data_IF_540205343852
#
_entry.id   IF_540205343852
#
_cell.length_a   1.000
_cell.length_b   1.000
_cell.length_c   1.000
_cell.angle_alpha   90.00
_cell.angle_beta   90.00
_cell.angle_gamma   90.00
#
_symmetry.space_group_name_H-M   'P 1'
#
loop_
_entity.id
_entity.type
_entity.pdbx_description
1 polymer ?
#
# COMPACT_ATOMS: atom_id res chain seq x y z
N UNK A 1 23.23 -14.97 12.84
CA UNK A 1 22.93 -13.71 12.55
C UNK A 1 22.06 -12.78 12.96
N UNK A 2 22.51 -11.23 13.36
CA UNK A 2 21.15 -11.13 13.95
C UNK A 2 20.53 -10.20 13.01
N UNK A 3 19.25 -9.92 13.56
CA UNK A 3 18.02 -10.12 12.93
C UNK A 3 17.78 -8.56 12.76
N UNK A 4 18.69 -7.75 12.49
CA UNK A 4 18.98 -6.52 12.02
C UNK A 4 18.08 -6.40 10.85
N UNK A 5 16.59 -5.39 11.10
CA UNK A 5 15.76 -4.87 10.06
C UNK A 5 16.92 -3.77 10.12
N UNK A 6 16.59 -3.57 8.48
CA UNK A 6 17.02 -1.96 7.77
C UNK A 6 16.63 -0.91 8.86
N UNK A 7 17.20 0.06 8.92
CA UNK A 7 16.89 0.96 9.71
C UNK A 7 15.52 1.84 8.50
N UNK A 8 14.97 2.86 9.14
CA UNK A 8 13.62 3.16 8.03
C UNK A 8 14.00 4.14 7.30
N UNK A 9 14.82 4.85 7.15
CA UNK A 9 15.26 5.46 6.19
C UNK A 9 15.81 4.91 5.09
N UNK A 10 16.75 4.20 5.29
CA UNK A 10 17.47 3.39 4.24
C UNK A 10 16.66 2.08 3.72
N UNK A 11 15.72 1.68 4.58
CA UNK A 11 14.67 0.99 3.31
C UNK A 11 13.34 1.48 2.68
N UNK A 12 13.39 3.11 3.15
CA UNK A 12 12.28 3.53 1.88
C UNK A 12 13.48 3.64 0.59
N UNK A 13 14.74 4.28 1.14
CA UNK A 13 15.15 4.97 -0.18
C UNK A 13 15.43 3.49 -0.94
N UNK A 14 15.64 2.30 -0.40
CA UNK A 14 15.96 0.73 -0.97
C UNK A 14 14.63 0.77 -1.76
N UNK A 15 13.21 0.95 -1.24
CA UNK A 15 12.47 0.92 -2.63
C UNK A 15 12.47 1.63 -3.19
N UNK A 16 12.70 2.67 -3.34
CA UNK A 16 12.20 4.08 -3.97
C UNK A 16 13.39 3.70 -5.30
N UNK A 17 14.91 3.38 -4.83
CA UNK A 17 15.33 2.69 -6.16
C UNK A 17 15.11 1.54 -6.78
N UNK A 18 14.75 0.79 -5.73
CA UNK A 18 14.36 -0.76 -6.75
C UNK A 18 13.16 -0.36 -7.53
N UNK A 19 12.15 0.57 -7.20
CA UNK A 19 10.91 0.91 -8.79
C UNK A 19 11.29 1.68 -9.09
N UNK A 20 12.34 2.36 -9.07
CA UNK A 20 12.73 3.36 -10.30
C UNK A 20 14.08 2.01 -11.16
N UNK A 21 14.47 1.39 -10.55
CA UNK A 21 15.59 0.40 -11.67
C UNK A 21 14.20 -0.32 -12.31
N UNK A 22 13.02 -0.88 -11.80
CA UNK A 22 12.59 -1.27 -12.52
C UNK A 22 11.67 -1.11 -14.06
N UNK A 23 10.87 0.22 -13.28
CA UNK A 23 10.54 1.66 -14.03
C UNK A 23 11.90 2.05 -15.50
N UNK A 24 12.83 2.17 -15.67
CA UNK A 24 13.81 2.11 -16.52
C UNK A 24 13.66 1.00 -17.56
N UNK A 25 13.95 -0.14 -16.60
CA UNK A 25 14.33 -1.54 -17.03
C UNK A 25 13.15 -1.78 -18.27
N UNK A 26 11.80 -1.50 -17.66
CA UNK A 26 10.74 -1.13 -18.24
C UNK A 26 10.34 -0.11 -19.66
N UNK A 27 11.35 0.50 -19.93
CA UNK A 27 11.95 1.55 -21.06
C UNK A 27 11.16 2.93 -20.56
N UNK A 28 10.39 2.88 -18.87
CA UNK A 28 9.63 4.33 -18.79
C UNK A 28 10.74 5.35 -18.74
N UNK A 29 10.14 6.62 -19.03
CA UNK A 29 11.27 7.64 -18.33
C UNK A 29 11.14 8.03 -17.03
N UNK A 30 11.32 7.88 -16.32
CA UNK A 30 11.25 8.08 -14.77
C UNK A 30 12.24 8.52 -14.16
N UNK A 31 12.53 9.57 -12.91
CA UNK A 31 13.28 9.85 -12.04
C UNK A 31 12.31 9.99 -10.23
N UNK A 32 13.67 10.36 -9.22
CA UNK A 32 13.29 11.18 -8.32
C UNK A 32 13.11 12.36 -8.54
N UNK A 33 11.66 12.50 -7.46
CA UNK A 33 10.76 13.77 -7.32
C UNK A 33 12.12 14.42 -6.60
N UNK A 34 12.37 15.98 -6.80
CA UNK A 34 13.57 16.59 -5.46
C UNK A 34 12.53 16.53 -4.14
N UNK A 35 13.81 16.44 -3.26
CA UNK A 35 13.74 16.51 -2.09
C UNK A 35 12.31 17.05 -1.13
N UNK A 36 11.98 16.43 -0.12
CA UNK A 36 11.26 17.37 0.69
C UNK A 36 9.53 17.50 -0.74
N UNK A 37 9.78 16.59 -1.45
CA UNK A 37 8.17 16.97 -2.73
C UNK A 37 7.29 16.02 -1.32
N UNK A 38 6.20 17.08 -1.36
CA UNK A 38 4.73 16.22 -0.46
C UNK A 38 4.05 15.26 -1.68
N UNK A 39 3.85 13.90 -0.90
CA UNK A 39 3.01 13.22 -1.36
C UNK A 39 3.10 11.84 -2.87
N UNK A 40 4.62 12.55 -3.16
CA UNK A 40 5.60 11.04 -4.13
C UNK A 40 6.77 11.28 -4.14
N UNK A 41 7.38 10.21 -4.45
CA UNK A 41 8.23 9.98 -4.41
C UNK A 41 9.45 9.77 -5.94
N UNK A 42 8.31 9.58 -6.80
CA UNK A 42 9.00 9.49 -8.37
C UNK A 42 7.99 10.36 -9.07
N UNK A 43 8.37 10.52 -10.54
CA UNK A 43 7.75 10.93 -11.50
C UNK A 43 8.02 9.95 -12.45
N UNK A 44 7.12 9.59 -13.08
CA UNK A 44 7.19 8.96 -14.31
C UNK A 44 6.59 9.35 -15.68
N UNK A 45 6.77 9.44 -16.87
CA UNK A 45 6.24 9.70 -17.82
C UNK A 45 5.79 8.64 -18.67
N UNK A 46 4.25 8.91 -19.36
CA UNK A 46 3.62 7.90 -19.90
C UNK A 46 4.97 7.39 -21.19
N UNK A 47 4.43 6.45 -22.44
CA UNK A 47 5.12 6.12 -23.11
C UNK A 47 5.70 7.43 -24.22
N UNK A 48 4.15 8.17 -24.80
CA UNK A 48 4.04 9.54 -25.61
C UNK A 48 4.97 10.57 -25.24
N UNK A 49 5.11 10.80 -23.65
CA UNK A 49 5.91 11.72 -23.00
C UNK A 49 4.90 13.22 -22.63
N UNK A 50 3.50 12.67 -23.01
CA UNK A 50 3.15 14.06 -22.81
C UNK A 50 1.82 14.22 -21.82
N UNK A 51 2.20 12.93 -20.95
CA UNK A 51 1.60 13.38 -19.13
C UNK A 51 2.55 12.47 -18.57
N UNK A 52 2.52 12.92 -17.09
CA UNK A 52 3.62 12.27 -16.18
C UNK A 52 2.47 12.02 -15.27
N UNK A 53 2.89 10.47 -14.29
CA UNK A 53 2.17 10.35 -12.98
C UNK A 53 3.49 10.64 -11.95
N UNK A 54 3.00 10.89 -10.98
CA UNK A 54 3.43 10.76 -9.71
C UNK A 54 3.60 9.76 -8.81
N UNK A 55 4.59 8.78 -8.34
CA UNK A 55 4.44 7.50 -7.54
C UNK A 55 4.93 7.74 -6.31
N UNK A 56 4.18 7.08 -5.26
CA UNK A 56 4.49 6.71 -4.18
C UNK A 56 4.93 5.94 -3.44
N UNK A 57 6.09 5.36 -2.91
CA UNK A 57 6.36 4.32 -2.57
C UNK A 57 6.43 4.18 -1.28
N UNK A 58 5.55 3.02 -0.82
CA UNK A 58 5.76 2.45 0.29
C UNK A 58 6.13 1.29 0.62
N UNK A 59 7.75 1.07 1.66
CA UNK A 59 8.32 -0.03 1.86
C UNK A 59 7.98 -0.79 2.88
N UNK A 60 7.93 -1.88 3.22
CA UNK A 60 8.11 -2.90 4.29
C UNK A 60 9.08 -3.98 4.32
N UNK A 61 9.42 -4.40 5.63
CA UNK A 61 10.32 -5.69 5.78
C UNK A 61 9.05 -7.03 6.17
N UNK A 62 8.16 -6.38 6.70
CA UNK A 62 7.03 -7.51 7.03
C UNK A 62 6.56 -7.77 6.00
N UNK A 63 6.34 -8.87 6.42
CA UNK A 63 4.96 -9.75 5.25
C UNK A 63 3.50 -9.26 5.45
N UNK A 64 3.24 -8.28 6.14
CA UNK A 64 1.87 -8.07 6.61
C UNK A 64 0.97 -7.20 5.95
N UNK A 65 1.75 -6.09 6.21
CA UNK A 65 1.21 -4.73 5.98
C UNK A 65 1.98 -3.37 5.97
N UNK A 66 1.58 -2.32 5.30
CA UNK A 66 1.83 -1.00 5.16
C UNK A 66 1.69 -0.23 5.79
N UNK A 67 2.40 0.72 6.42
CA UNK A 67 1.53 1.89 7.01
C UNK A 67 1.50 3.44 6.43
N UNK A 68 0.19 3.91 6.19
CA UNK A 68 -0.29 4.70 5.54
C UNK A 68 -0.46 6.11 6.73
N UNK A 69 -0.86 7.01 5.84
CA UNK A 69 -1.88 7.96 7.15
C UNK A 69 -3.23 8.50 6.71
N UNK A 70 -4.10 8.76 7.19
CA UNK A 70 -5.37 9.56 6.31
C UNK A 70 -5.18 10.01 5.79
N UNK A 71 -4.28 11.26 5.67
CA UNK A 71 -4.74 12.05 4.36
C UNK A 71 -4.87 11.18 3.15
N UNK A 72 -4.46 9.73 2.87
CA UNK A 72 -4.59 9.00 1.98
C UNK A 72 -5.70 8.19 1.78
N UNK A 73 -6.53 8.74 2.52
CA UNK A 73 -8.34 8.09 2.33
C UNK A 73 -8.76 9.53 1.53
N UNK A 74 -8.35 10.33 0.68
CA UNK A 74 -8.64 11.12 -0.17
C UNK A 74 -7.66 10.76 -1.30
N UNK A 75 -8.45 10.39 -2.19
CA UNK A 75 -7.61 9.96 -3.70
C UNK A 75 -7.06 11.11 -4.41
N UNK A 76 -6.00 10.75 -5.26
CA UNK A 76 -5.13 12.21 -5.50
C UNK A 76 -4.87 11.44 -6.64
N UNK A 77 -5.62 12.52 -7.83
CA UNK A 77 -5.94 12.22 -8.96
C UNK A 77 -4.45 11.77 -10.24
N UNK A 78 -4.28 10.69 -10.92
CA UNK A 78 -2.96 9.83 -11.36
C UNK A 78 -1.73 9.04 -10.79
N UNK A 79 -1.86 9.34 -9.13
CA UNK A 79 -1.31 9.38 -8.31
C UNK A 79 -1.05 7.44 -8.44
N UNK A 80 0.15 7.21 -8.45
CA UNK A 80 0.14 5.64 -7.94
C UNK A 80 1.12 5.33 -7.03
N UNK A 81 0.36 4.23 -5.87
CA UNK A 81 1.18 4.01 -5.02
C UNK A 81 2.02 2.33 -5.68
N UNK A 82 3.16 2.48 -4.95
CA UNK A 82 4.10 1.07 -5.29
C UNK A 82 4.19 0.66 -3.55
N UNK A 83 3.49 -0.66 -3.53
CA UNK A 83 3.82 -0.95 -2.44
C UNK A 83 4.77 -2.35 -2.50
N UNK A 84 6.01 -1.72 -1.86
CA UNK A 84 7.13 -3.27 -1.54
C UNK A 84 7.65 -3.91 -0.67
N UNK A 85 7.37 -4.74 -0.60
CA UNK A 85 7.99 -5.90 0.40
C UNK A 85 9.16 -6.40 -0.38
N UNK A 86 10.12 -5.79 1.08
CA UNK A 86 11.64 -6.23 1.17
C UNK A 86 11.95 -7.60 1.50
N UNK A 87 12.61 -8.59 0.88
CA UNK A 87 12.89 -10.00 1.67
C UNK A 87 14.45 -9.21 1.11
N UNK A 88 14.99 -10.18 2.37
CA UNK A 88 16.11 -10.92 2.35
C UNK A 88 17.21 -10.69 1.39
N UNK A 89 16.27 -11.99 0.85
CA UNK A 89 17.02 -12.15 -0.89
C UNK A 89 16.13 -11.11 -1.76
N UNK A 90 16.82 -10.68 -2.26
CA UNK A 90 16.04 -9.76 -3.37
C UNK A 90 15.39 -10.15 -4.56
N UNK A 91 15.89 -11.30 -4.67
CA UNK A 91 14.72 -12.02 -5.74
C UNK A 91 13.35 -12.18 -5.57
N UNK A 92 12.71 -12.19 -4.13
CA UNK A 92 12.04 -12.87 -3.04
C UNK A 92 11.35 -11.74 -3.17
N UNK A 93 11.55 -10.02 -3.16
CA UNK A 93 10.99 -9.08 -2.92
C UNK A 93 9.62 -9.24 -4.17
N UNK A 94 8.33 -8.31 -3.85
CA UNK A 94 7.07 -8.49 -4.67
C UNK A 94 7.31 -6.83 -4.32
N UNK A 95 6.74 -6.51 -5.58
CA UNK A 95 6.08 -5.35 -5.73
C UNK A 95 4.40 -5.48 -6.51
N UNK A 96 3.65 -4.54 -5.51
CA UNK A 96 2.39 -4.05 -5.95
C UNK A 96 2.23 -3.00 -6.47
N UNK A 97 1.28 -2.70 -7.58
CA UNK A 97 1.33 -1.59 -8.31
C UNK A 97 -0.31 -1.02 -8.45
N UNK A 98 -0.86 -0.04 -7.51
CA UNK A 98 -2.47 0.60 -7.02
C UNK A 98 -2.56 1.34 -7.65
N UNK A 99 -3.75 2.51 -8.05
CA UNK A 99 -3.99 3.39 -8.25
C UNK A 99 -4.46 4.08 -6.88
N UNK A 100 -4.60 5.56 -6.33
CA UNK A 100 -4.58 5.94 -5.21
C UNK A 100 -6.18 5.87 -4.71
N UNK A 101 -6.82 5.85 -5.76
CA UNK A 101 -8.54 5.54 -5.59
C UNK A 101 -8.59 4.24 -5.26
N UNK A 102 -8.21 3.28 -5.56
CA UNK A 102 -8.56 1.93 -4.94
C UNK A 102 -7.49 1.46 -3.70
N UNK A 103 -6.40 2.48 -3.17
CA UNK A 103 -5.74 2.29 -2.21
C UNK A 103 -6.47 3.15 -0.89
N UNK A 104 -7.31 4.35 -1.31
CA UNK A 104 -8.06 5.23 -0.81
C UNK A 104 -9.20 4.65 -0.13
N UNK A 105 -10.13 3.86 -0.97
CA UNK A 105 -11.18 3.17 -0.58
C UNK A 105 -11.23 2.26 -0.22
N UNK A 106 -10.04 1.61 -0.08
CA UNK A 106 -9.42 0.21 0.88
C UNK A 106 -8.97 0.52 1.79
N UNK A 107 -8.33 1.56 2.33
CA UNK A 107 -8.08 2.30 3.56
C UNK A 107 -8.68 2.56 4.22
N UNK A 108 -9.92 3.30 3.98
CA UNK A 108 -10.87 4.10 4.32
C UNK A 108 -11.89 3.15 4.86
N UNK A 109 -12.28 2.45 4.36
CA UNK A 109 -13.15 0.85 4.53
C UNK A 109 -12.35 0.16 5.57
N UNK A 110 -11.28 -0.14 5.34
CA UNK A 110 -10.64 -1.15 6.62
C UNK A 110 -10.80 -0.55 8.05
N UNK A 111 -10.18 0.65 7.68
CA UNK A 111 -10.14 1.46 9.02
C UNK A 111 -11.27 2.06 9.85
N UNK A 112 -12.66 1.99 8.94
CA UNK A 112 -14.23 2.76 9.74
C UNK A 112 -14.14 0.46 10.10
N UNK A 113 -13.85 -0.49 9.52
CA UNK A 113 -14.11 -1.71 10.00
C UNK A 113 -13.90 -2.27 11.48
N UNK A 114 -12.66 -1.62 11.84
CA UNK A 114 -11.80 -1.62 12.81
C UNK A 114 -12.55 -0.72 14.07
N UNK A 115 -12.64 0.49 13.49
CA UNK A 115 -13.19 1.20 14.66
C UNK A 115 -14.22 0.75 15.43
N UNK A 116 -15.40 -0.11 14.07
CA UNK A 116 -16.62 -1.00 14.81
C UNK A 116 -16.20 -2.08 15.84
N UNK A 117 -15.19 -2.89 15.31
CA UNK A 117 -14.97 -3.95 16.11
C UNK A 117 -14.19 -3.85 17.21
N UNK A 118 -14.72 -4.28 18.50
CA UNK A 118 -14.11 -4.24 19.99
C UNK A 118 -12.44 -4.39 19.75
N UNK A 119 -11.51 -3.91 20.45
CA UNK A 119 -10.19 -3.74 21.06
C UNK A 119 -10.06 -5.04 21.65
N UNK A 120 -8.34 -5.08 22.19
CA UNK A 120 -8.39 -5.86 23.26
C UNK A 120 -8.99 -5.50 24.79
N UNK A 121 -9.79 -6.81 25.47
CA UNK A 121 -10.72 -6.98 26.77
C UNK A 121 -11.91 -6.40 26.24
N UNK A 122 -12.59 -6.22 25.07
CA UNK A 122 -14.01 -5.42 24.36
C UNK A 122 -13.77 -3.85 24.40
N UNK A 123 -12.72 -3.09 24.65
CA UNK A 123 -12.12 -1.70 24.94
C UNK A 123 -12.62 -1.15 23.15
N UNK A 124 -13.43 -0.13 23.03
CA UNK A 124 -13.22 0.70 21.83
C UNK A 124 -11.88 1.24 21.68
N UNK A 125 -12.31 0.95 20.03
CA UNK A 125 -10.63 1.89 19.31
C UNK A 125 -10.69 3.07 19.80
N UNK A 126 -9.61 3.95 19.49
CA UNK A 126 -9.51 5.24 19.20
C UNK A 126 -9.14 5.25 18.14
N UNK A 127 -9.94 6.58 17.52
CA UNK A 127 -9.03 7.23 15.89
C UNK A 127 -7.92 7.59 15.82
N UNK A 128 -7.04 7.35 15.57
CA UNK A 128 -6.11 8.30 15.02
C UNK A 128 -5.49 8.71 13.57
N UNK A 129 -4.40 8.92 13.03
CA UNK A 129 -4.20 9.27 11.71
C UNK A 129 -2.88 8.52 10.96
N UNK A 130 -2.97 7.16 11.96
CA UNK A 130 -2.48 5.85 11.10
C UNK A 130 -3.68 5.08 10.19
N UNK A 131 -2.96 4.78 8.85
CA UNK A 131 -3.91 3.65 8.10
C UNK A 131 -2.92 2.70 7.77
N UNK A 132 -3.62 1.17 7.65
CA UNK A 132 -2.76 0.71 6.87
C UNK A 132 -3.24 -0.42 5.78
N UNK A 133 -2.81 -0.55 5.06
CA UNK A 133 -3.02 -1.38 3.33
C UNK A 133 -2.16 -2.72 3.66
N UNK A 134 -3.11 -4.06 4.19
CA UNK A 134 -3.43 -5.55 4.54
C UNK A 134 -2.91 -5.93 3.44
N UNK A 135 -1.91 -7.09 3.30
CA UNK A 135 -2.10 -8.31 2.29
C UNK A 135 -3.49 -9.32 2.72
N UNK A 136 -3.74 -9.15 3.97
CA UNK A 136 -4.91 -9.96 3.80
C UNK A 136 -5.69 -9.12 5.34
N UNK A 137 -7.23 -9.29 4.80
CA UNK A 137 -7.85 -9.05 6.01
C UNK A 137 -8.90 -9.66 6.85
N UNK A 138 -7.98 -10.90 6.77
CA UNK A 138 -8.54 -12.07 7.91
C UNK A 138 -9.00 -11.82 9.32
N UNK A 139 -7.83 -11.35 9.61
CA UNK A 139 -7.81 -10.79 10.72
C UNK A 139 -9.15 -10.22 11.65
N UNK A 140 -10.27 -9.46 10.77
CA UNK A 140 -11.25 -9.13 11.29
C UNK A 140 -12.33 -9.95 12.06
N UNK A 141 -12.11 -11.40 11.46
CA UNK A 141 -12.65 -12.35 11.49
C UNK A 141 -12.58 -12.85 12.27
N UNK A 142 -11.14 -12.87 13.44
CA UNK A 142 -11.02 -13.17 14.33
C UNK A 142 -11.57 -12.73 15.61
N UNK A 143 -11.88 -11.56 15.62
CA UNK A 143 -13.05 -10.92 16.92
C UNK A 143 -14.60 -11.97 16.65
N UNK A 144 -14.40 -12.22 18.18
CA UNK A 144 -16.04 -13.25 17.98
C UNK A 144 -16.58 -12.67 17.90
N UNK A 145 -17.62 -12.90 17.18
CA UNK A 145 -18.95 -12.81 16.65
C UNK A 145 -19.34 -11.05 15.57
N UNK A 146 -17.76 -11.31 14.91
CA UNK A 146 -17.30 -10.05 14.51
C UNK A 146 -18.43 -9.33 13.01
N UNK A 147 -19.69 -10.41 13.07
CA UNK A 147 -20.64 -10.62 12.06
C UNK A 147 -21.69 -9.09 12.69
N UNK A 148 -21.74 -9.52 13.71
CA UNK A 148 -23.35 -8.38 15.01
C UNK A 148 -22.25 -6.87 14.49
N UNK A 149 -20.78 -6.90 14.59
CA UNK A 149 -20.70 -4.92 13.92
C UNK A 149 -20.89 -4.71 13.02
N UNK A 150 -21.13 -5.43 11.99
CA UNK A 150 -20.68 -4.82 10.57
C UNK A 150 -21.73 -5.44 9.58
N UNK A 151 -22.17 -4.41 8.29
CA UNK A 151 -22.86 -4.02 7.86
C UNK A 151 -22.44 -5.55 6.51
N UNK A 152 -23.45 -5.77 5.58
CA UNK A 152 -23.28 -6.61 4.44
C UNK A 152 -22.23 -6.63 3.87
N UNK A 153 -22.15 -4.90 3.11
CA UNK A 153 -20.73 -4.74 2.42
C UNK A 153 -19.26 -4.52 3.09
N UNK A 154 -19.87 -4.53 4.26
CA UNK A 154 -18.22 -4.52 5.27
C UNK A 154 -17.99 -5.98 5.42
N UNK A 155 -18.47 -7.19 5.36
CA UNK A 155 -18.29 -8.60 5.21
C UNK A 155 -18.21 -8.84 4.16
N UNK A 156 -18.53 -8.53 3.12
CA UNK A 156 -18.42 -8.25 1.56
C UNK A 156 -17.02 -8.25 1.31
N UNK A 157 -16.45 -6.91 1.69
CA UNK A 157 -14.82 -6.30 1.89
C UNK A 157 -13.83 -7.26 2.44
N UNK A 158 -14.33 -7.79 3.14
CA UNK A 158 -13.48 -8.25 4.14
C UNK A 158 -13.24 -10.08 3.45
N UNK A 159 -14.47 -10.45 2.88
CA UNK A 159 -14.24 -11.64 1.88
C UNK A 159 -13.71 -11.59 0.65
N UNK A 160 -13.68 -10.04 0.03
CA UNK A 160 -12.75 -9.78 -1.25
C UNK A 160 -11.53 -9.38 -1.42
N UNK A 161 -10.58 -8.91 0.38
CA UNK A 161 -9.56 -8.92 0.26
C UNK A 161 -8.91 -10.00 1.04
N UNK A 162 -9.09 -10.97 1.13
CA UNK A 162 -8.71 -12.47 1.45
C UNK A 162 -6.87 -12.63 1.23
N UNK A 163 -6.54 -13.30 1.85
CA UNK A 163 -5.53 -13.76 1.03
C UNK A 163 -5.17 -14.16 -0.27
N UNK A 164 -3.78 -13.25 -1.04
CA UNK A 164 -3.87 -13.16 -2.18
C UNK A 164 -4.98 -11.98 -3.04
N UNK A 165 -5.65 -11.34 -2.91
CA UNK A 165 -6.71 -10.58 -3.56
C UNK A 165 -5.28 -9.14 -4.14
N UNK A 166 -4.02 -9.14 -3.86
CA UNK A 166 -3.22 -8.06 -3.84
C UNK A 166 -2.46 -8.92 -5.21
N UNK A 167 -2.64 -9.96 -5.27
CA UNK A 167 -2.02 -10.79 -6.80
C UNK A 167 -2.36 -10.35 -8.01
N UNK A 168 -3.37 -9.44 -8.56
CA UNK A 168 -3.79 -8.89 -9.67
C UNK A 168 -2.54 -7.88 -10.02
N UNK A 169 -2.11 -6.93 -8.51
CA UNK A 169 -1.75 -5.82 -8.79
C UNK A 169 -0.40 -6.36 -8.79
N UNK A 170 0.03 -7.00 -8.50
CA UNK A 170 1.75 -7.82 -8.49
C UNK A 170 1.89 -7.35 -9.99
N UNK A 171 3.02 -6.80 -9.93
CA UNK A 171 4.07 -6.09 -11.47
C UNK A 171 3.01 -5.46 -12.42
N UNK A 172 2.34 -5.09 -11.91
CA UNK A 172 0.75 -3.99 -11.96
C UNK A 172 1.34 -2.78 -13.58
N UNK A 173 2.69 -3.30 -14.22
CA UNK A 173 3.71 -1.80 -14.77
C UNK A 173 2.29 -0.99 -15.64
N UNK A 174 1.08 -2.03 -16.18
CA UNK A 174 0.20 -1.27 -16.99
C UNK A 174 -0.22 -0.35 -16.51
N UNK A 175 -0.46 -0.08 -15.22
CA UNK A 175 -1.54 1.24 -14.21
C UNK A 175 -0.90 2.40 -14.76
N UNK A 176 0.46 2.52 -15.35
CA UNK A 176 1.50 3.65 -15.25
C UNK A 176 1.01 4.26 -16.63
N UNK A 177 0.14 3.73 -17.37
CA UNK A 177 0.39 4.08 -18.65
C UNK A 177 -1.21 4.83 -19.34
N UNK A 178 -2.01 4.97 -18.56
CA UNK A 178 -3.46 5.10 -18.81
C UNK A 178 -3.74 7.10 -18.39
#
# INVERSE_FOLDING_TARGET
>A
MENNSPQSAVLGASGEYLILSNLLRLNFVAGKAPDNTKDYDLIVLNKSGTSSSPIQVKTTFKEMHWILNVKHEKAIKNLIFCFVYMSKNSHESEIFVINSEKVSSIISTSHKIWLKLPGFKGKKHNDNPMRALHRDYNFFTKTDNFKKYLNKDEIKFINDHQSGWMKKYQDAWHLINK
#
